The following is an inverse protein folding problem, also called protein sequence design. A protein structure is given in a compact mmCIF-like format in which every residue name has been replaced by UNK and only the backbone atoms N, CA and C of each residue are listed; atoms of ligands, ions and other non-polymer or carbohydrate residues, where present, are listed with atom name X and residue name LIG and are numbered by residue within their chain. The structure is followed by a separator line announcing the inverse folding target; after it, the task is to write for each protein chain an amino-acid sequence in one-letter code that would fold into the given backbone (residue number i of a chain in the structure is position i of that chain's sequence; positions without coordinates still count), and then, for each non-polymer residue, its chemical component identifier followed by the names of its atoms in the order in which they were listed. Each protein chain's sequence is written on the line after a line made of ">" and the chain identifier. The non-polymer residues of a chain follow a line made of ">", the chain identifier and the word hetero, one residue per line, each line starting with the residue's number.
data_IF_791322821945
#
_entry.id   IF_791322821945
#
_cell.length_a   1.000
_cell.length_b   1.000
_cell.length_c   1.000
_cell.angle_alpha   90.00
_cell.angle_beta   90.00
_cell.angle_gamma   90.00
#
_symmetry.space_group_name_H-M   'P 1'
#
loop_
_entity.id
_entity.type
_entity.pdbx_description
1 polymer ?
#
# COMPACT_ATOMS: atom_id res chain seq x y z
N UNK A 1 -12.21 -8.91 -11.97
CA UNK A 1 -11.07 -9.56 -10.71
C UNK A 1 -10.98 -7.92 -10.09
N UNK A 2 -11.01 -8.51 -8.92
CA UNK A 2 -10.66 -6.81 -7.58
C UNK A 2 -9.11 -7.49 -7.68
N UNK A 3 -8.68 -5.87 -6.72
CA UNK A 3 -7.54 -5.19 -6.57
C UNK A 3 -7.00 -6.48 -5.57
N UNK A 4 -7.57 -6.61 -4.41
CA UNK A 4 -7.36 -7.15 -3.24
C UNK A 4 -7.32 -8.71 -3.50
N UNK A 5 -7.94 -9.58 -4.43
CA UNK A 5 -7.63 -10.76 -4.95
C UNK A 5 -6.18 -10.87 -5.66
N UNK A 6 -5.80 -9.60 -6.60
CA UNK A 6 -4.76 -9.66 -7.32
C UNK A 6 -3.32 -9.61 -6.27
N UNK A 7 -3.53 -8.63 -5.28
CA UNK A 7 -2.58 -8.34 -3.83
C UNK A 7 -2.25 -9.67 -2.96
N UNK A 8 -3.67 -10.51 -3.15
CA UNK A 8 -3.66 -11.55 -2.41
C UNK A 8 -3.06 -12.88 -3.02
N UNK A 9 -3.04 -12.81 -4.59
CA UNK A 9 -2.55 -13.88 -5.26
C UNK A 9 -1.05 -13.51 -5.53
N UNK A 10 -0.74 -12.20 -4.94
CA UNK A 10 0.95 -11.70 -5.64
C UNK A 10 1.55 -11.82 -4.56
N UNK A 11 2.73 -12.02 -4.96
CA UNK A 11 4.11 -12.34 -3.97
C UNK A 11 4.40 -10.68 -3.26
N UNK A 12 4.06 -11.25 -1.50
CA UNK A 12 4.67 -10.26 -1.10
C UNK A 12 6.08 -9.24 -1.33
N UNK A 13 6.47 -10.14 -1.77
CA UNK A 13 8.28 -9.56 -2.65
C UNK A 13 7.64 -8.34 -3.68
N UNK A 14 6.64 -8.82 -4.18
CA UNK A 14 6.47 -8.09 -5.43
C UNK A 14 6.02 -6.53 -5.39
N UNK A 15 4.92 -6.81 -4.06
CA UNK A 15 4.13 -5.40 -3.19
C UNK A 15 5.39 -4.86 -2.71
N UNK A 16 6.26 -5.54 -2.88
CA UNK A 16 7.37 -4.69 -1.44
C UNK A 16 8.33 -3.94 -2.76
N UNK A 17 8.47 -4.76 -3.72
CA UNK A 17 9.53 -4.01 -4.99
C UNK A 17 8.43 -2.69 -5.37
N UNK A 18 7.49 -3.29 -5.92
CA UNK A 18 6.15 -2.01 -6.13
C UNK A 18 6.51 -0.70 -5.02
N UNK A 19 5.88 -0.98 -3.89
CA UNK A 19 5.77 0.14 -2.96
C UNK A 19 7.61 0.95 -2.83
N UNK A 20 8.73 0.14 -3.18
CA UNK A 20 9.93 1.06 -2.69
C UNK A 20 10.14 1.52 -3.77
N UNK A 21 9.63 1.05 -5.26
CA UNK A 21 10.09 1.86 -6.50
C UNK A 21 8.76 3.46 -6.70
N UNK A 22 7.67 2.62 -6.08
CA UNK A 22 6.77 4.41 -5.80
C UNK A 22 7.54 5.29 -4.57
N UNK A 23 8.26 4.37 -4.13
CA UNK A 23 9.26 5.77 -2.67
C UNK A 23 10.24 6.31 -3.75
N UNK A 24 11.06 5.35 -4.60
CA UNK A 24 11.95 6.11 -5.40
C UNK A 24 11.74 7.41 -6.33
N UNK A 25 10.58 6.70 -7.48
CA UNK A 25 9.74 7.55 -8.11
C UNK A 25 9.34 8.69 -7.85
N UNK A 26 8.60 7.74 -7.41
CA UNK A 26 7.09 8.99 -7.01
C UNK A 26 6.71 9.16 -5.58
N UNK A 27 7.47 9.53 -5.15
CA UNK A 27 6.90 9.45 -3.69
C UNK A 27 5.46 10.02 -3.13
N UNK A 28 5.12 11.01 -4.69
CA UNK A 28 3.44 11.66 -3.64
C UNK A 28 2.74 10.81 -3.72
N UNK A 29 2.83 9.44 -4.71
CA UNK A 29 1.67 9.14 -4.81
C UNK A 29 1.75 7.79 -3.88
N UNK A 30 3.33 7.22 -3.54
CA UNK A 30 3.63 6.97 -2.06
C UNK A 30 2.81 7.35 -0.96
N UNK A 31 3.12 8.51 -0.71
CA UNK A 31 2.39 9.42 0.61
C UNK A 31 0.90 8.93 0.62
N UNK A 32 0.61 9.74 -0.99
CA UNK A 32 -0.92 9.49 -1.27
C UNK A 32 -1.52 8.42 -0.81
N UNK A 33 -0.93 7.19 -1.34
CA UNK A 33 -1.51 5.97 -1.28
C UNK A 33 -1.73 5.52 0.48
N UNK A 34 -0.48 5.57 0.99
CA UNK A 34 -0.14 5.33 2.33
C UNK A 34 -1.08 6.39 3.31
N UNK A 35 -1.37 7.74 2.83
CA UNK A 35 -2.89 8.38 3.48
C UNK A 35 -4.23 7.78 3.51
N UNK A 36 -4.19 7.70 2.74
CA UNK A 36 -5.51 6.80 1.98
C UNK A 36 -5.60 5.55 2.19
N UNK A 37 -5.04 4.66 2.57
CA UNK A 37 -5.04 3.02 3.11
C UNK A 37 -5.12 3.62 4.99
N UNK A 38 -4.10 4.77 5.36
CA UNK A 38 -4.13 4.94 6.64
C UNK A 38 -5.88 5.52 7.12
N UNK A 39 -6.52 6.74 6.35
CA UNK A 39 -7.61 6.85 6.58
C UNK A 39 -8.86 5.60 6.40
N UNK A 40 -8.89 4.94 5.63
CA UNK A 40 -9.66 3.73 5.66
C UNK A 40 -9.56 2.83 6.92
N UNK A 41 -8.58 2.91 7.60
CA UNK A 41 -8.16 2.39 8.97
C UNK A 41 -8.59 2.99 9.96
N UNK A 42 -8.82 4.40 9.45
CA UNK A 42 -8.95 5.24 11.07
C UNK A 42 -7.68 5.38 11.58
N UNK A 43 -6.37 5.10 10.78
CA UNK A 43 -5.10 5.45 11.49
C UNK A 43 -4.32 6.54 11.06
N UNK A 44 -3.96 7.37 12.25
CA UNK A 44 -3.13 8.62 11.66
C UNK A 44 -1.76 7.77 10.86
N UNK A 45 -1.21 8.55 9.68
CA UNK A 45 -0.51 8.74 8.53
C UNK A 45 1.04 8.59 9.68
N UNK A 46 0.74 9.39 10.90
CA UNK A 46 1.94 9.46 11.82
C UNK A 46 2.55 8.13 12.54
N UNK A 47 1.89 7.87 12.60
CA UNK A 47 1.70 6.27 13.18
C UNK A 47 2.58 5.12 12.31
N UNK A 48 2.27 5.11 11.23
CA UNK A 48 2.58 4.20 9.93
C UNK A 48 4.22 4.54 9.41
N UNK A 49 4.25 6.24 9.64
CA UNK A 49 5.70 7.02 9.14
C UNK A 49 6.59 6.46 10.62
N UNK A 50 5.90 6.19 11.94
CA UNK A 50 6.96 6.18 12.96
C UNK A 50 7.20 4.43 12.94
N UNK A 51 7.18 3.80 12.19
CA UNK A 51 7.22 2.40 12.48
C UNK A 51 8.36 2.25 11.63
N UNK A 52 9.47 1.52 11.38
CA UNK A 52 10.32 1.04 10.88
C UNK A 52 10.39 0.53 9.28
N UNK A 53 10.55 0.75 8.08
CA UNK A 53 10.39 0.37 6.81
C UNK A 53 9.70 -0.99 6.62
N UNK A 54 10.82 -1.80 7.14
CA UNK A 54 9.49 -3.28 6.77
C UNK A 54 8.23 -3.93 7.97
N UNK A 55 8.18 -2.53 8.56
CA UNK A 55 7.00 -3.32 9.35
C UNK A 55 6.15 -2.09 8.52
N UNK A 56 5.88 -0.80 8.16
CA UNK A 56 5.62 -0.08 6.91
C UNK A 56 4.96 -1.03 5.99
N UNK A 57 6.06 -1.85 5.36
CA UNK A 57 5.73 -2.41 4.23
C UNK A 57 4.60 -3.88 4.49
N UNK A 58 5.15 -4.53 5.49
CA UNK A 58 3.94 -5.45 6.18
C UNK A 58 2.36 -4.56 6.39
N UNK A 59 2.22 -3.40 6.97
CA UNK A 59 1.37 -2.97 7.02
C UNK A 59 0.41 -2.81 5.81
N UNK A 60 1.25 -1.83 5.21
CA UNK A 60 0.71 -1.69 3.63
C UNK A 60 0.14 -3.13 2.97
N UNK A 61 1.24 -3.94 2.84
CA UNK A 61 0.40 -5.22 2.30
C UNK A 61 -1.00 -5.92 3.18
N UNK A 62 -0.57 -5.78 3.97
CA UNK A 62 -1.71 -6.42 5.29
C UNK A 62 -3.39 -5.39 5.00
N UNK A 63 -3.28 -4.28 4.52
CA UNK A 63 -4.07 -3.02 4.43
C UNK A 63 -4.59 -3.37 3.03
N UNK A 64 -3.82 -3.76 1.81
CA UNK A 64 -4.04 -4.00 0.42
C UNK A 64 -4.56 -5.47 0.65
N UNK A 65 -5.02 -6.42 1.23
CA UNK A 65 -5.14 -7.48 1.16
C UNK A 65 -6.94 -7.57 1.59
N UNK A 66 -6.88 -6.23 2.28
CA UNK A 66 -8.22 -6.15 2.56
C UNK A 66 -9.12 -5.15 1.44
N UNK A 67 -10.55 -6.54 1.40
CA UNK A 67 -11.46 -5.36 0.95
C UNK A 67 -11.63 -4.21 0.79
N UNK A 68 -11.72 -3.33 1.86
CA UNK A 68 -11.76 -1.97 2.27
C UNK A 68 -10.42 -1.02 1.33
N UNK A 69 -9.53 -1.85 0.92
CA UNK A 69 -8.71 -0.58 -0.16
C UNK A 69 -8.30 -1.07 -1.44
N UNK A 70 -9.61 -1.66 -1.70
CA UNK A 70 -9.50 -2.33 -3.19
C UNK A 70 -9.56 -1.23 -4.44
N UNK A 71 -9.51 -0.17 -3.90
CA UNK A 71 -10.11 0.92 -4.59
C UNK A 71 -8.71 1.87 -5.10
N UNK A 72 -7.38 1.97 -3.53
CA UNK A 72 -6.49 1.61 -3.23
C UNK A 72 -5.33 1.39 -4.34
N UNK A 73 -5.65 -0.16 -4.01
CA UNK A 73 -4.78 -1.04 -4.98
C UNK A 73 -5.15 -1.01 -6.08
N UNK A 74 -6.43 -0.94 -7.03
CA UNK A 74 -6.73 -0.77 -8.26
C UNK A 74 -6.00 0.93 -8.81
N UNK A 75 -6.07 1.82 -8.29
CA UNK A 75 -4.82 3.17 -8.26
C UNK A 75 -3.38 3.10 -8.16
N UNK A 76 -2.98 2.22 -7.71
CA UNK A 76 -1.41 1.75 -7.52
C UNK A 76 -1.61 0.56 -8.63
N UNK A 77 -2.10 -0.04 -8.79
CA UNK A 77 -2.16 -0.76 -10.12
C UNK A 77 -2.19 -0.02 -11.50
N UNK A 78 -3.13 1.18 -11.91
CA UNK A 78 -2.97 1.73 -12.95
C UNK A 78 -2.19 2.67 -12.63
N UNK A 79 -1.16 3.40 -11.70
CA UNK A 79 -0.19 4.11 -11.40
C UNK A 79 1.47 3.21 -11.65
N UNK A 80 1.09 2.13 -11.70
CA UNK A 80 2.29 1.14 -12.16
C UNK A 80 2.42 0.62 -13.50
#
# INVERSE_FOLDING_TARGET
>A
MKAHELFTAADPALVTQMLDWFRDHDRNVYKSAVATLAQSKKLRLVFIQKKPLPEQYAWILKTLRSKQCDTIGEHLLQAW
#
